data_IF_873293089830
#
_entry.id   IF_873293089830
#
_cell.length_a   1.000
_cell.length_b   1.000
_cell.length_c   1.000
_cell.angle_alpha   90.00
_cell.angle_beta   90.00
_cell.angle_gamma   90.00
#
_symmetry.space_group_name_H-M   'P 1'
#
loop_
_entity.id
_entity.type
_entity.pdbx_description
1 polymer ?
#
# COMPACT_ATOMS: atom_id res chain seq x y z
N UNK A 1 7.17 25.64 -4.84
CA UNK A 1 6.90 25.15 -5.79
C UNK A 1 5.58 24.90 -5.96
N UNK A 2 4.76 25.38 -6.30
CA UNK A 2 3.08 24.49 -6.67
C UNK A 2 3.69 23.84 -8.00
N UNK A 3 2.97 22.85 -8.21
CA UNK A 3 3.64 21.92 -9.30
C UNK A 3 3.05 23.01 -10.78
N UNK A 4 3.80 23.69 -11.47
CA UNK A 4 3.45 24.36 -12.50
C UNK A 4 3.32 23.20 -13.54
N UNK A 5 2.28 23.50 -14.63
CA UNK A 5 1.70 23.20 -16.31
C UNK A 5 2.80 22.58 -16.45
N UNK A 6 4.26 22.69 -16.46
CA UNK A 6 5.53 22.34 -17.03
C UNK A 6 6.11 20.70 -16.30
N UNK A 7 5.26 20.58 -15.38
CA UNK A 7 5.51 19.35 -14.87
C UNK A 7 4.55 18.10 -15.75
N UNK A 8 3.29 18.79 -15.93
CA UNK A 8 2.70 17.59 -16.16
C UNK A 8 2.17 17.42 -17.90
N UNK A 9 2.69 18.29 -18.57
CA UNK A 9 2.23 18.97 -20.11
C UNK A 9 2.70 17.11 -21.09
N UNK A 10 3.89 16.38 -20.32
CA UNK A 10 4.27 15.71 -21.46
C UNK A 10 4.84 14.26 -20.40
N UNK A 11 3.46 13.39 -20.04
CA UNK A 11 3.57 12.07 -19.52
C UNK A 11 3.45 11.09 -20.35
N UNK A 12 4.15 10.57 -20.77
CA UNK A 12 4.62 9.38 -21.52
C UNK A 12 4.71 8.29 -20.01
N UNK A 13 4.78 6.92 -20.57
CA UNK A 13 4.02 6.21 -19.50
C UNK A 13 4.88 6.33 -18.23
N UNK A 14 3.87 6.98 -17.27
CA UNK A 14 4.36 7.15 -15.69
C UNK A 14 4.30 6.26 -15.26
N UNK A 15 5.74 5.37 -14.71
CA UNK A 15 5.79 4.15 -14.03
C UNK A 15 5.97 4.74 -12.55
N UNK A 16 4.85 5.21 -11.93
CA UNK A 16 5.03 5.37 -10.29
C UNK A 16 5.08 4.03 -9.90
N UNK A 17 6.41 3.79 -8.77
CA UNK A 17 6.35 2.54 -8.02
C UNK A 17 5.74 3.46 -6.89
N UNK A 18 4.59 2.64 -6.32
CA UNK A 18 4.51 2.41 -5.06
C UNK A 18 5.27 1.78 -3.77
N UNK A 19 5.94 2.43 -3.23
CA UNK A 19 6.64 2.30 -2.15
C UNK A 19 5.71 2.47 -1.06
N UNK A 20 5.14 0.68 -0.96
CA UNK A 20 4.58 0.30 0.34
C UNK A 20 3.52 1.04 1.62
N UNK A 21 3.25 0.63 2.33
CA UNK A 21 2.72 1.05 3.84
C UNK A 21 3.36 0.06 4.95
N UNK A 22 3.05 1.17 5.70
CA UNK A 22 4.10 0.67 6.88
C UNK A 22 2.89 0.09 7.99
N UNK A 23 3.44 -1.07 8.30
CA UNK A 23 3.96 -1.36 9.55
C UNK A 23 5.48 -2.37 9.08
N UNK A 24 5.44 -3.07 8.10
CA UNK A 24 5.96 -4.36 7.58
C UNK A 24 7.57 -4.43 7.75
N UNK A 25 8.22 -3.20 7.83
CA UNK A 25 9.75 -2.85 7.97
C UNK A 25 10.72 -3.30 9.07
N UNK A 26 10.24 -3.13 10.21
CA UNK A 26 11.40 -3.20 11.48
C UNK A 26 12.13 -4.48 11.25
N UNK A 27 11.89 -5.15 10.73
CA UNK A 27 12.52 -6.83 11.15
C UNK A 27 13.80 -7.22 9.76
N UNK A 28 12.99 -6.40 8.31
CA UNK A 28 13.74 -6.35 7.34
C UNK A 28 15.44 -5.98 7.51
N UNK A 29 15.49 -5.18 7.52
CA UNK A 29 16.89 -4.50 7.87
C UNK A 29 17.20 -4.79 8.72
N UNK A 30 17.62 -5.54 10.07
CA UNK A 30 18.22 -5.80 11.15
C UNK A 30 19.33 -7.01 11.09
N UNK A 31 18.88 -7.62 10.06
CA UNK A 31 19.54 -8.77 9.60
C UNK A 31 20.36 -9.44 8.57
N UNK A 32 20.06 -8.48 7.62
CA UNK A 32 20.53 -8.73 5.98
C UNK A 32 22.05 -7.78 5.39
N UNK A 33 22.63 -6.61 6.11
CA UNK A 33 23.87 -6.10 6.17
C UNK A 33 24.27 -4.78 7.18
N UNK A 34 25.48 -4.74 7.22
CA UNK A 34 25.67 -4.13 8.57
C UNK A 34 26.46 -2.26 8.05
N UNK A 35 26.17 -2.27 7.08
CA UNK A 35 26.07 -0.74 5.97
C UNK A 35 24.80 -0.35 5.34
N UNK A 36 24.39 0.88 5.71
CA UNK A 36 23.52 2.07 5.19
C UNK A 36 21.69 1.86 5.90
N UNK A 37 21.55 2.18 6.43
CA UNK A 37 20.28 2.58 6.97
C UNK A 37 19.65 3.65 6.24
N UNK A 38 18.75 3.30 4.93
CA UNK A 38 18.24 4.77 3.92
C UNK A 38 17.03 3.82 3.56
N UNK A 39 16.28 2.76 3.95
CA UNK A 39 15.20 2.01 3.01
C UNK A 39 13.85 1.78 4.11
N UNK A 40 14.34 2.17 4.96
CA UNK A 40 13.38 2.30 6.23
C UNK A 40 11.98 3.18 6.52
N UNK A 41 11.93 4.14 5.57
CA UNK A 41 10.97 5.28 5.78
C UNK A 41 9.79 5.56 4.19
N UNK A 42 10.48 4.55 3.33
CA UNK A 42 9.84 5.86 2.21
C UNK A 42 8.62 5.44 1.60
N UNK A 43 7.59 4.80 2.71
CA UNK A 43 6.70 3.95 2.41
C UNK A 43 5.10 4.82 3.29
N UNK A 44 5.30 5.95 3.91
CA UNK A 44 4.83 6.43 4.87
C UNK A 44 3.75 7.42 4.59
N UNK A 45 4.57 8.29 3.25
CA UNK A 45 3.83 9.85 3.05
C UNK A 45 4.50 10.13 1.55
N UNK A 46 4.82 9.18 1.13
CA UNK A 46 5.65 9.64 -0.41
C UNK A 46 5.50 8.80 -1.69
N UNK A 47 5.31 10.10 -2.92
CA UNK A 47 5.02 9.04 -3.92
C UNK A 47 6.29 9.56 -4.88
N UNK A 48 6.87 8.54 -5.71
CA UNK A 48 7.79 8.90 -6.83
C UNK A 48 6.90 9.05 -8.06
N UNK A 49 7.17 10.15 -9.03
CA UNK A 49 6.58 10.57 -10.23
C UNK A 49 8.14 10.64 -11.31
N UNK A 50 7.50 9.89 -12.81
CA UNK A 50 8.72 9.81 -13.51
C UNK A 50 8.16 10.91 -14.47
N UNK A 51 8.78 11.76 -15.24
CA UNK A 51 8.49 12.34 -16.34
C UNK A 51 9.60 11.91 -17.10
N UNK A 52 9.13 11.14 -18.55
CA UNK A 52 10.11 11.76 -20.10
C UNK A 52 10.12 12.52 -20.57
N UNK A 53 11.20 13.38 -20.56
CA UNK A 53 10.65 14.37 -22.10
C UNK A 53 11.69 13.69 -23.30
N UNK A 54 10.72 13.52 -24.17
CA UNK A 54 11.69 13.13 -25.61
C UNK A 54 12.69 14.42 -26.22
N UNK A 55 13.95 14.02 -25.82
CA UNK A 55 15.16 14.87 -26.17
C UNK A 55 15.23 14.92 -27.92
N UNK A 56 15.14 13.79 -28.07
CA UNK A 56 15.03 13.17 -29.73
C UNK A 56 14.63 11.36 -29.86
N UNK A 57 14.27 11.34 -31.14
CA UNK A 57 13.85 9.82 -31.02
C UNK A 57 14.60 8.72 -30.56
N UNK A 58 16.00 9.07 -30.42
CA UNK A 58 16.97 7.57 -29.56
C UNK A 58 17.29 8.29 -28.26
N UNK A 59 16.82 9.10 -27.32
CA UNK A 59 17.49 9.73 -26.16
C UNK A 59 15.87 10.31 -25.69
N UNK A 60 15.79 9.35 -24.59
CA UNK A 60 14.50 9.85 -23.36
C UNK A 60 15.32 10.41 -22.06
N UNK A 61 15.15 11.82 -21.86
CA UNK A 61 15.94 12.15 -20.62
C UNK A 61 14.42 11.77 -19.22
N UNK A 62 14.89 11.20 -18.36
CA UNK A 62 13.93 11.19 -17.59
C UNK A 62 13.94 11.78 -16.23
N UNK A 63 13.05 12.89 -15.91
CA UNK A 63 13.23 13.29 -14.33
C UNK A 63 12.65 12.75 -13.27
N UNK A 64 12.76 13.01 -12.38
CA UNK A 64 12.13 12.44 -10.92
C UNK A 64 11.74 13.34 -10.18
N UNK A 65 10.75 13.42 -9.76
CA UNK A 65 10.08 14.29 -8.65
C UNK A 65 9.37 13.58 -7.36
N UNK A 66 9.61 13.77 -6.29
CA UNK A 66 8.84 13.22 -5.08
C UNK A 66 7.81 14.07 -5.18
N UNK A 67 6.44 13.53 -4.31
CA UNK A 67 5.06 14.19 -4.11
C UNK A 67 5.27 13.65 -2.85
N UNK A 68 5.41 14.86 -1.91
CA UNK A 68 4.95 14.55 -0.40
C UNK A 68 3.68 15.03 0.50
N UNK A 69 2.96 13.92 0.87
CA UNK A 69 1.40 14.04 0.98
C UNK A 69 1.93 14.09 2.55
N UNK A 70 0.12 14.60 3.16
CA UNK A 70 0.32 14.90 4.42
C UNK A 70 0.03 13.48 5.17
N UNK A 71 1.11 13.49 6.42
CA UNK A 71 0.66 12.16 7.42
C UNK A 71 -0.32 12.50 8.48
N UNK A 72 -1.10 11.47 8.97
CA UNK A 72 -1.81 11.43 10.02
C UNK A 72 -1.82 10.53 10.82
N UNK A 73 -0.99 9.34 10.56
CA UNK A 73 -0.58 8.26 11.46
C UNK A 73 -2.85 7.40 10.86
N UNK A 74 -2.60 6.89 9.92
CA UNK A 74 -3.69 6.65 9.14
C UNK A 74 -5.24 6.99 10.10
N UNK A 75 -5.62 8.13 10.09
CA UNK A 75 -6.55 9.40 10.59
C UNK A 75 -7.19 9.39 11.98
N UNK A 76 -6.10 9.28 12.88
CA UNK A 76 -6.13 9.04 14.28
C UNK A 76 -6.14 9.82 15.35
N UNK A 77 -6.76 10.93 14.95
CA UNK A 77 -6.70 12.02 16.16
C UNK A 77 -6.77 11.68 17.22
N UNK A 78 -8.03 11.66 17.69
CA UNK A 78 -8.59 11.21 19.02
C UNK A 78 -8.14 9.36 19.22
N UNK A 79 -7.64 8.62 18.20
CA UNK A 79 -7.38 7.10 18.47
C UNK A 79 -6.70 6.57 17.86
N UNK A 80 -5.10 7.75 17.73
CA UNK A 80 -4.07 7.33 17.21
C UNK A 80 -3.53 5.45 17.22
N UNK A 81 -2.83 5.12 15.89
CA UNK A 81 -2.01 3.99 16.00
C UNK A 81 -0.71 4.03 17.15
N UNK A 82 0.01 5.64 17.18
CA UNK A 82 0.42 5.76 18.28
C UNK A 82 -0.03 7.39 18.66
N UNK A 83 0.72 8.10 19.63
CA UNK A 83 0.51 9.40 20.03
C UNK A 83 1.52 10.52 19.00
N UNK A 84 2.56 10.71 18.80
CA UNK A 84 3.38 11.45 18.43
C UNK A 84 4.18 10.74 17.36
N UNK A 85 4.21 11.64 15.81
CA UNK A 85 4.13 11.24 14.78
C UNK A 85 5.42 12.18 13.67
N UNK A 86 4.92 13.59 14.38
CA UNK A 86 6.30 14.34 13.93
C UNK A 86 7.80 14.10 12.92
N UNK A 87 7.89 13.01 13.69
CA UNK A 87 9.21 12.74 13.12
C UNK A 87 8.50 11.80 11.69
N UNK A 88 7.48 11.30 11.39
CA UNK A 88 7.29 10.55 10.10
C UNK A 88 6.90 11.52 9.13
N UNK A 89 6.63 12.49 9.56
CA UNK A 89 5.93 13.64 8.83
C UNK A 89 6.92 14.55 8.33
N UNK A 90 8.67 14.05 8.69
CA UNK A 90 9.98 14.81 7.73
C UNK A 90 10.94 13.83 7.24
N UNK A 91 10.16 12.65 6.85
CA UNK A 91 10.56 11.73 6.60
C UNK A 91 10.73 11.68 5.14
N UNK A 92 9.89 12.28 4.50
CA UNK A 92 9.55 11.95 2.78
C UNK A 92 10.54 13.86 2.50
N UNK A 93 10.15 14.66 3.28
CA UNK A 93 11.46 15.40 3.01
C UNK A 93 12.81 15.75 3.22
N UNK A 94 13.14 14.36 4.27
CA UNK A 94 14.78 14.23 4.89
C UNK A 94 15.09 13.08 3.17
N UNK A 95 14.42 12.39 3.21
CA UNK A 95 14.49 11.07 1.91
C UNK A 95 14.87 12.34 0.67
N UNK A 96 14.04 13.18 0.01
CA UNK A 96 14.28 13.87 -1.28
C UNK A 96 15.09 15.11 -1.41
N UNK A 97 15.58 15.51 0.30
CA UNK A 97 16.55 16.22 0.12
C UNK A 97 18.13 15.76 0.21
N UNK A 98 18.06 14.23 0.63
CA UNK A 98 19.42 13.59 0.49
C UNK A 98 19.88 12.77 -0.55
N UNK A 99 18.16 12.67 -2.00
CA UNK A 99 18.47 12.25 -2.93
C UNK A 99 18.35 13.27 -3.50
N UNK A 100 18.37 14.38 -3.26
CA UNK A 100 18.58 15.52 -4.71
C UNK A 100 17.60 16.12 -5.56
N UNK A 101 16.38 15.00 -5.27
CA UNK A 101 14.76 15.05 -5.58
C UNK A 101 14.29 16.46 -5.47
N UNK A 102 13.71 16.78 -6.44
CA UNK A 102 12.44 17.63 -6.31
C UNK A 102 11.03 17.56 -5.14
N UNK A 103 10.99 18.54 -4.87
CA UNK A 103 9.90 18.05 -3.50
C UNK A 103 8.52 18.68 -4.01
N UNK A 104 7.56 18.37 -4.10
CA UNK A 104 5.89 18.86 -3.99
C UNK A 104 4.97 18.46 -3.18
N UNK A 105 5.21 18.91 -2.12
CA UNK A 105 4.46 19.38 -0.97
C UNK A 105 2.62 19.09 -1.02
N UNK A 106 2.27 18.63 -0.82
CA UNK A 106 0.48 18.39 -0.83
C UNK A 106 0.04 18.76 0.40
N UNK A 107 -1.20 19.24 0.69
CA UNK A 107 -2.03 18.98 1.89
C UNK A 107 -2.85 17.85 2.12
N UNK A 108 -3.51 17.09 0.94
CA UNK A 108 -4.27 15.82 1.42
C UNK A 108 -3.63 15.26 1.92
N UNK A 109 -4.44 14.54 2.84
CA UNK A 109 -3.60 13.24 3.39
C UNK A 109 -3.81 12.08 2.86
N UNK A 110 -2.84 11.10 2.65
CA UNK A 110 -2.29 10.02 1.66
C UNK A 110 -1.56 9.27 2.06
N UNK A 111 -1.60 8.44 2.42
CA UNK A 111 -0.19 7.09 2.87
C UNK A 111 -0.11 6.68 1.64
N UNK A 112 1.04 5.84 0.88
CA UNK A 112 1.45 5.41 -0.46
C UNK A 112 0.81 4.31 -0.45
N UNK A 113 0.64 2.87 0.54
CA UNK A 113 -0.35 1.57 0.37
C UNK A 113 -1.74 1.99 0.38
N UNK A 114 -2.06 3.38 0.16
CA UNK A 114 -3.91 3.57 -0.17
C UNK A 114 -4.21 3.61 -1.62
N UNK A 115 -3.09 3.79 -2.63
CA UNK A 115 -3.15 3.38 -3.85
C UNK A 115 -2.11 2.59 -4.19
N UNK A 116 -2.46 2.45 -6.00
CA UNK A 116 -1.53 1.58 -6.81
C UNK A 116 -1.78 2.12 -8.13
N UNK A 117 -0.66 2.45 -9.08
CA UNK A 117 -0.69 2.62 -10.46
C UNK A 117 -0.36 1.63 -11.39
N UNK A 118 -1.24 1.89 -12.61
CA UNK A 118 -0.30 0.83 -13.57
C UNK A 118 0.86 1.44 -14.30
N UNK A 119 0.81 2.54 -14.19
CA UNK A 119 2.09 3.05 -14.72
C UNK A 119 1.70 3.29 -16.82
N UNK A 120 0.46 3.21 -16.90
CA UNK A 120 -0.10 3.98 -18.25
C UNK A 120 -1.47 4.70 -18.07
N UNK A 121 -1.93 5.58 -16.80
CA UNK A 121 -2.86 6.55 -16.51
C UNK A 121 -3.78 5.58 -15.29
N UNK A 122 -3.67 4.87 -14.94
CA UNK A 122 -4.44 3.74 -13.99
C UNK A 122 -4.61 3.93 -12.49
N UNK A 123 -4.89 4.37 -11.42
CA UNK A 123 -5.04 4.25 -10.37
C UNK A 123 -5.95 3.92 -9.70
N UNK A 124 -5.57 2.51 -8.43
CA UNK A 124 -6.84 2.11 -7.90
C UNK A 124 -6.59 2.18 -6.26
N UNK A 125 -7.21 2.42 -5.87
CA UNK A 125 -7.71 2.84 -4.61
C UNK A 125 -9.18 2.01 -3.73
N UNK A 126 -9.55 2.25 -2.20
CA UNK A 126 -10.32 1.84 -1.65
C UNK A 126 -11.26 3.31 -1.59
N UNK A 127 -12.96 3.22 -1.23
CA UNK A 127 -13.52 4.34 -0.84
C UNK A 127 -13.34 4.37 1.21
N UNK A 128 -13.72 3.25 1.24
CA UNK A 128 -13.50 2.65 2.97
C UNK A 128 -11.98 3.31 3.72
N UNK A 129 -10.99 3.86 2.60
CA UNK A 129 -9.74 4.79 3.06
C UNK A 129 -9.63 5.70 3.10
N UNK A 130 -9.90 6.22 1.30
CA UNK A 130 -9.50 7.67 1.27
C UNK A 130 -11.14 8.37 1.38
N UNK A 131 -11.98 8.09 1.53
CA UNK A 131 -13.49 8.85 1.78
C UNK A 131 -13.46 8.84 3.72
N UNK A 132 -12.50 8.02 4.15
CA UNK A 132 -12.83 8.24 5.50
C UNK A 132 -12.78 9.64 6.03
N UNK A 133 -13.58 10.05 6.99
CA UNK A 133 -13.63 11.13 7.62
C UNK A 133 -12.86 11.60 8.38
N UNK A 134 -11.91 10.80 8.92
CA UNK A 134 -10.54 10.38 9.34
C UNK A 134 -9.38 11.01 8.52
N UNK A 135 -9.80 11.01 7.57
CA UNK A 135 -8.39 11.27 6.32
C UNK A 135 -8.47 12.78 5.73
N UNK A 136 -10.03 12.70 4.52
CA UNK A 136 -9.88 14.35 4.08
C UNK A 136 -11.45 14.38 4.19
N UNK A 137 -11.85 14.55 5.37
CA UNK A 137 -13.24 15.14 5.68
C UNK A 137 -14.00 16.15 4.77
N UNK A 138 -13.15 17.14 4.35
CA UNK A 138 -13.80 18.71 3.66
C UNK A 138 -13.43 18.48 1.76
N UNK A 139 -13.28 17.30 1.81
CA UNK A 139 -12.67 16.53 0.31
C UNK A 139 -13.85 16.06 -0.02
N UNK A 140 -14.62 16.17 -1.06
CA UNK A 140 -15.74 15.43 -1.47
C UNK A 140 -14.37 14.42 -2.95
N UNK A 141 -14.99 12.85 -2.98
CA UNK A 141 -14.73 11.83 -4.03
C UNK A 141 -14.12 12.38 -5.30
N UNK A 142 -15.02 13.26 -5.67
CA UNK A 142 -14.24 13.94 -6.81
C UNK A 142 -13.37 15.06 -6.90
N UNK A 143 -13.20 15.63 -5.57
CA UNK A 143 -12.29 16.65 -5.50
C UNK A 143 -10.63 15.46 -5.08
N UNK A 144 -10.80 14.31 -4.15
CA UNK A 144 -10.03 13.50 -4.50
C UNK A 144 -9.39 13.20 -5.38
N UNK A 145 -10.67 12.23 -6.42
CA UNK A 145 -9.99 11.84 -7.46
C UNK A 145 -9.26 12.87 -8.65
N UNK A 146 -9.56 14.05 -8.28
CA UNK A 146 -8.91 15.19 -9.03
C UNK A 146 -7.31 15.57 -8.82
N UNK A 147 -7.45 15.47 -7.46
CA UNK A 147 -5.94 15.32 -7.03
C UNK A 147 -4.96 14.61 -7.26
N UNK A 148 -5.83 13.56 -7.33
CA UNK A 148 -4.98 12.28 -7.44
C UNK A 148 -4.68 12.07 -9.01
N UNK A 149 -5.36 12.80 -10.00
CA UNK A 149 -4.95 12.31 -11.73
C UNK A 149 -4.04 13.68 -11.55
N UNK A 150 -4.17 14.81 -10.71
CA UNK A 150 -3.35 15.93 -11.35
C UNK A 150 -1.75 15.72 -10.53
N UNK A 151 -1.74 15.22 -9.38
CA UNK A 151 -0.41 14.60 -9.09
C UNK A 151 0.72 13.30 -9.42
N UNK A 152 -0.57 11.91 -9.64
CA UNK A 152 0.09 11.11 -10.00
C UNK A 152 0.06 10.62 -12.09
N UNK A 153 -0.26 12.02 -12.54
CA UNK A 153 -0.11 12.12 -13.70
C UNK A 153 -1.14 10.80 -14.27
N UNK A 154 -2.27 10.37 -13.68
CA UNK A 154 -3.53 9.64 -13.94
C UNK A 154 -4.68 9.88 -14.55
N UNK A 155 -5.48 9.49 -15.50
CA UNK A 155 -6.48 9.85 -16.06
C UNK A 155 -7.77 9.17 -15.49
N UNK A 156 -7.55 7.84 -15.36
CA UNK A 156 -8.63 7.11 -14.44
C UNK A 156 -8.16 6.90 -13.00
N UNK A 157 -9.43 6.55 -11.85
CA UNK A 157 -9.14 6.52 -10.94
C UNK A 157 -10.31 5.47 -10.91
N UNK A 158 -9.97 3.93 -10.59
CA UNK A 158 -10.88 2.82 -9.92
C UNK A 158 -11.28 2.91 -8.65
N UNK A 159 -11.93 2.68 -8.06
CA UNK A 159 -12.67 2.98 -6.57
C UNK A 159 -12.60 1.44 -6.22
N UNK A 160 -12.24 0.86 -5.63
CA UNK A 160 -12.91 -0.60 -4.66
C UNK A 160 -13.71 0.02 -3.43
N UNK A 161 -14.85 -0.78 -3.22
CA UNK A 161 -15.88 0.19 -2.19
C UNK A 161 -15.05 -0.01 -1.04
N UNK A 162 -14.38 -1.21 -0.76
CA UNK A 162 -13.58 -1.82 0.68
C UNK A 162 -12.25 -2.20 0.17
N UNK A 163 -11.45 -2.06 1.49
CA UNK A 163 -9.88 -3.02 1.57
C UNK A 163 -10.33 -4.09 2.24
N UNK A 164 -8.92 -4.89 2.44
CA UNK A 164 -9.06 -6.32 3.17
C UNK A 164 -9.90 -6.08 4.43
N UNK A 165 -10.32 -7.47 4.79
CA UNK A 165 -11.26 -7.83 6.25
C UNK A 165 -9.94 -7.58 6.84
N UNK A 166 -9.99 -6.61 8.27
CA UNK A 166 -9.42 -6.75 10.00
C UNK A 166 -10.36 -7.14 10.11
N UNK A 167 -11.20 -7.05 11.47
CA UNK A 167 -11.20 -7.69 12.87
C UNK A 167 -10.81 -6.94 14.48
N UNK A 168 -10.79 -6.15 14.56
CA UNK A 168 -10.07 -5.56 15.52
C UNK A 168 -11.60 -5.55 17.01
N UNK A 169 -11.26 -5.70 18.17
CA UNK A 169 -11.98 -5.62 19.52
C UNK A 169 -11.34 -4.39 20.30
N UNK A 170 -11.57 -3.18 19.53
CA UNK A 170 -11.16 -2.38 20.73
C UNK A 170 -12.73 -1.69 20.76
N UNK A 171 -13.06 -1.61 22.70
CA UNK A 171 -13.86 -0.58 23.23
C UNK A 171 -15.30 -1.83 22.73
N UNK A 172 -15.52 -2.96 23.20
CA UNK A 172 -16.86 -3.87 23.34
C UNK A 172 -18.02 -3.84 21.82
N UNK A 173 -17.52 -2.88 21.09
CA UNK A 173 -17.81 -3.01 19.52
C UNK A 173 -17.21 -3.23 18.45
N UNK A 174 -17.42 -4.33 17.71
CA UNK A 174 -17.05 -5.16 16.67
C UNK A 174 -16.65 -4.05 15.63
N UNK A 175 -15.52 -3.88 15.31
CA UNK A 175 -15.63 -2.99 13.84
C UNK A 175 -15.12 -4.32 12.44
N UNK A 176 -15.73 -4.60 11.48
CA UNK A 176 -15.34 -4.88 10.25
C UNK A 176 -14.67 -4.61 9.48
N UNK A 177 -13.93 -3.80 9.98
CA UNK A 177 -12.41 -2.77 9.00
C UNK A 177 -10.97 -3.01 9.37
N UNK A 178 -10.06 -3.24 8.47
CA UNK A 178 -8.71 -2.59 9.00
C UNK A 178 -9.07 -1.58 9.69
N UNK A 179 -8.46 -1.45 11.03
CA UNK A 179 -8.62 -0.57 12.10
C UNK A 179 -7.34 -0.02 11.68
N UNK A 180 -5.94 -0.45 11.29
CA UNK A 180 -4.88 0.00 11.08
C UNK A 180 -4.55 0.94 10.10
N UNK A 181 -5.25 0.55 8.83
CA UNK A 181 -5.04 1.51 8.07
C UNK A 181 -6.52 1.84 7.48
N UNK A 182 -7.30 1.78 7.35
CA UNK A 182 -8.77 1.81 7.20
C UNK A 182 -8.93 1.12 5.82
N UNK A 183 -8.13 0.13 5.88
CA UNK A 183 -8.46 -0.96 4.48
C UNK A 183 -7.78 -0.56 3.08
N UNK A 184 -6.53 -0.01 3.03
CA UNK A 184 -5.54 0.28 2.41
C UNK A 184 -5.87 -1.17 1.10
N UNK A 185 -5.63 -0.01 -0.44
CA UNK A 185 -5.23 -0.89 -1.43
C UNK A 185 -4.40 -2.28 -1.45
N UNK A 186 -3.33 -1.84 -1.03
CA UNK A 186 -1.88 -3.15 -1.53
C UNK A 186 -2.36 -3.96 -0.60
N UNK A 187 -3.24 -3.79 0.43
CA UNK A 187 -3.65 -5.39 1.07
C UNK A 187 -4.44 -6.02 0.46
N UNK A 188 -5.52 -5.57 -0.82
CA UNK A 188 -6.53 -5.94 -1.17
C UNK A 188 -6.33 -6.11 -2.72
N UNK A 189 -5.85 -5.58 -3.50
CA UNK A 189 -5.25 -5.24 -5.02
C UNK A 189 -4.38 -4.75 -5.62
N UNK A 190 -3.08 -5.11 -6.43
CA UNK A 190 -2.60 -4.42 -7.23
C UNK A 190 -2.06 -4.61 -8.30
N UNK A 191 -0.98 -3.97 -9.01
CA UNK A 191 -0.79 -4.06 -10.68
C UNK A 191 0.08 -5.16 -10.50
N UNK A 192 -0.18 -6.15 -11.29
CA UNK A 192 1.61 -6.84 -11.62
C UNK A 192 1.85 -6.31 -12.76
N UNK A 193 1.14 -5.93 -13.67
CA UNK A 193 0.89 -5.09 -15.13
C UNK A 193 0.12 -4.13 -15.83
N UNK A 194 0.38 -3.29 -16.71
CA UNK A 194 -1.03 -2.57 -17.22
C UNK A 194 -1.91 -3.81 -17.75
N UNK A 195 -3.29 -3.23 -17.29
CA UNK A 195 -4.35 -4.24 -17.53
C UNK A 195 -5.14 -5.72 -16.98
N UNK A 196 -3.40 -5.70 -15.79
CA UNK A 196 -3.33 -7.30 -15.08
C UNK A 196 -3.37 -6.74 -13.55
N UNK A 197 -3.73 -7.08 -12.74
CA UNK A 197 -4.07 -7.46 -11.27
C UNK A 197 -4.27 -8.07 -10.58
N UNK A 198 -3.54 -8.61 -9.07
CA UNK A 198 -3.47 -9.39 -8.52
C UNK A 198 -4.57 -9.40 -7.13
N UNK A 199 -5.43 -10.21 -6.96
CA UNK A 199 -6.96 -9.40 -5.89
C UNK A 199 -6.77 -10.77 -5.10
N UNK A 200 -6.77 -10.10 -3.59
CA UNK A 200 -6.95 -10.78 -2.64
C UNK A 200 -8.12 -12.05 -2.49
N UNK A 201 -8.54 -12.54 -2.27
CA UNK A 201 -9.30 -13.69 -2.89
C UNK A 201 -9.76 -14.68 -1.66
N UNK A 202 -10.87 -15.33 -1.57
CA UNK A 202 -11.13 -16.18 -0.99
C UNK A 202 -12.77 -17.14 -1.83
N UNK A 203 -12.74 -18.15 -1.88
CA UNK A 203 -13.86 -19.32 -2.04
C UNK A 203 -14.46 -19.51 -0.91
N UNK A 204 -13.98 -19.51 0.30
CA UNK A 204 -14.88 -19.89 1.61
C UNK A 204 -16.12 -19.11 1.50
N UNK A 205 -17.06 -19.24 1.42
CA UNK A 205 -18.38 -18.52 1.57
C UNK A 205 -19.02 -18.22 3.18
N UNK A 206 -18.62 -18.84 3.88
CA UNK A 206 -18.44 -18.73 5.58
C UNK A 206 -17.35 -17.95 6.42
N UNK A 207 -16.45 -17.39 5.14
CA UNK A 207 -15.74 -16.41 5.69
C UNK A 207 -16.02 -14.59 5.09
N UNK A 208 -16.26 -13.99 6.11
CA UNK A 208 -16.24 -12.48 5.77
C UNK A 208 -16.05 -11.71 4.71
N UNK A 209 -14.66 -12.40 4.53
CA UNK A 209 -13.62 -11.99 3.48
C UNK A 209 -14.45 -12.32 1.97
N UNK A 210 -15.29 -13.62 1.92
CA UNK A 210 -15.46 -13.96 0.68
C UNK A 210 -16.47 -12.42 -0.20
N UNK A 211 -17.01 -11.38 0.70
CA UNK A 211 -18.29 -10.68 -0.04
C UNK A 211 -17.14 -9.83 -0.56
N UNK A 212 -15.89 -9.49 0.27
CA UNK A 212 -15.19 -8.33 -0.59
C UNK A 212 -14.24 -8.89 -1.25
N UNK A 213 -14.22 -10.04 -1.84
CA UNK A 213 -13.55 -10.91 -2.84
C UNK A 213 -14.03 -10.41 -4.31
N UNK A 214 -15.14 -9.76 -4.76
CA UNK A 214 -16.37 -10.00 -6.01
C UNK A 214 -16.33 -8.60 -6.16
N UNK A 215 -15.45 -7.50 -5.27
CA UNK A 215 -15.84 -6.11 -5.71
C UNK A 215 -15.16 -5.72 -7.06
N UNK A 216 -15.86 -5.31 -7.69
CA UNK A 216 -16.23 -4.59 -9.23
C UNK A 216 -14.99 -3.88 -9.80
N UNK A 217 -14.07 -4.37 -10.37
CA UNK A 217 -13.14 -4.05 -11.26
C UNK A 217 -13.82 -3.56 -12.37
N UNK A 218 -13.63 -1.83 -13.05
CA UNK A 218 -13.55 -1.08 -13.89
C UNK A 218 -12.75 -1.48 -15.04
N UNK A 219 -13.08 -1.17 -16.73
CA UNK A 219 -11.41 -0.98 -17.66
C UNK A 219 -11.05 -0.18 -16.91
N UNK A 220 -9.58 0.03 -17.19
CA UNK A 220 -8.44 0.79 -17.37
C UNK A 220 -8.58 1.62 -17.72
N UNK A 221 -7.48 2.88 -17.70
CA UNK A 221 -7.50 4.10 -18.45
C UNK A 221 -7.35 4.24 -20.01
N UNK A 222 -7.13 2.99 -20.45
CA UNK A 222 -6.79 2.73 -22.13
C UNK A 222 -8.12 1.95 -22.66
N UNK A 223 -8.60 1.43 -21.75
CA UNK A 223 -10.30 0.78 -22.34
C UNK A 223 -10.35 -0.86 -22.16
N UNK A 224 -8.92 -1.22 -21.53
CA UNK A 224 -8.95 -2.55 -21.59
C UNK A 224 -9.40 -3.44 -20.18
N UNK A 225 -10.08 -4.43 -20.54
CA UNK A 225 -10.62 -5.23 -19.63
C UNK A 225 -9.58 -5.40 -18.64
N UNK A 226 -9.95 -5.09 -17.58
CA UNK A 226 -8.89 -5.99 -16.19
C UNK A 226 -8.76 -7.48 -16.21
N UNK A 227 -7.75 -8.15 -16.17
CA UNK A 227 -7.34 -8.90 -15.90
C UNK A 227 -7.20 -9.38 -14.46
N UNK A 228 -7.82 -10.23 -13.92
CA UNK A 228 -7.81 -11.16 -12.06
C UNK A 228 -6.88 -11.99 -12.15
N UNK A 229 -6.02 -11.67 -11.57
CA UNK A 229 -5.24 -13.07 -11.02
C UNK A 229 -5.40 -13.09 -9.62
N UNK A 230 -6.04 -13.99 -9.43
CA UNK A 230 -6.52 -14.15 -7.57
C UNK A 230 -5.46 -15.14 -6.98
N UNK A 231 -5.00 -14.19 -5.57
CA UNK A 231 -4.37 -14.52 -5.10
C UNK A 231 -5.09 -15.41 -3.52
N UNK A 232 -5.24 -16.54 -3.10
CA UNK A 232 -5.74 -16.95 -2.40
C UNK A 232 -5.40 -16.23 -0.80
N UNK A 233 -6.21 -15.54 0.04
CA UNK A 233 -5.62 -15.07 1.42
C UNK A 233 -5.05 -16.17 2.24
N UNK A 234 -4.07 -15.82 3.08
CA UNK A 234 -4.19 -16.96 3.98
C UNK A 234 -5.48 -17.49 4.87
N UNK A 235 -5.32 -18.85 5.80
CA UNK A 235 -6.49 -19.28 6.63
C UNK A 235 -7.09 -17.99 7.41
N UNK A 236 -8.15 -17.68 8.37
CA UNK A 236 -8.29 -16.70 9.36
C UNK A 236 -7.10 -16.62 10.50
N UNK A 237 -5.96 -15.73 10.35
CA UNK A 237 -5.05 -15.61 11.05
C UNK A 237 -5.68 -14.61 12.64
N UNK A 238 -5.37 -15.32 13.59
CA UNK A 238 -5.92 -14.82 15.30
C UNK A 238 -4.77 -14.52 15.87
N UNK A 239 -4.27 -13.21 16.31
CA UNK A 239 -3.71 -12.88 17.50
C UNK A 239 -3.83 -13.89 18.44
N UNK A 240 -2.62 -14.38 19.01
CA UNK A 240 -2.88 -15.35 20.05
C UNK A 240 -2.56 -14.35 21.62
N UNK A 241 -2.98 -15.45 22.74
CA UNK A 241 -2.42 -14.44 23.27
C UNK A 241 -1.03 -14.27 24.22
N UNK A 242 -0.21 -15.02 23.62
CA UNK A 242 1.41 -15.37 23.87
C UNK A 242 1.99 -14.02 23.39
N UNK A 243 1.61 -13.81 21.64
CA UNK A 243 2.12 -12.63 20.89
C UNK A 243 1.24 -11.68 21.95
N UNK A 244 0.27 -11.43 22.08
CA UNK A 244 -0.59 -9.92 22.75
C UNK A 244 0.01 -9.79 24.47
N UNK A 245 0.35 -10.93 25.26
CA UNK A 245 1.43 -10.66 26.11
C UNK A 245 3.00 -10.25 25.84
N UNK A 246 3.11 -10.18 24.58
CA UNK A 246 4.62 -10.54 24.32
C UNK A 246 4.74 -8.79 23.61
N UNK A 247 3.66 -7.96 23.23
CA UNK A 247 3.70 -6.68 23.20
C UNK A 247 3.86 -5.79 24.49
N UNK A 248 4.89 -4.63 24.67
CA UNK A 248 5.19 -3.72 25.45
C UNK A 248 4.39 -2.86 25.49
N UNK A 249 3.23 -2.46 25.78
CA UNK A 249 2.26 -1.40 25.86
C UNK A 249 2.66 -0.07 26.73
N UNK A 250 2.80 0.96 26.25
CA UNK A 250 3.41 1.93 27.38
C UNK A 250 2.19 2.72 26.91
N UNK A 251 1.37 2.66 26.53
CA UNK A 251 -0.16 3.31 26.07
C UNK A 251 0.15 4.51 25.25
N UNK A 252 1.64 4.40 24.73
CA UNK A 252 1.07 5.51 23.70
C UNK A 252 0.66 4.76 22.54
N UNK A 253 0.84 3.66 21.63
CA UNK A 253 0.18 3.07 20.96
C UNK A 253 -0.82 2.10 21.13
N UNK A 254 -1.71 1.91 20.00
CA UNK A 254 -3.13 0.94 19.80
C UNK A 254 -2.77 -0.62 20.49
N UNK A 255 -3.33 -0.65 21.53
CA UNK A 255 -3.57 -2.47 22.21
C UNK A 255 -3.60 -3.06 21.25
N UNK A 256 -2.59 -4.38 21.39
CA UNK A 256 -2.94 -5.45 20.14
C UNK A 256 -3.66 -6.68 21.53
N UNK A 257 -4.68 -6.80 21.03
CA UNK A 257 -5.78 -7.81 21.90
C UNK A 257 -5.72 -9.65 21.15
N UNK A 258 -5.58 -10.34 21.89
CA UNK A 258 -6.02 -11.77 21.84
C UNK A 258 -7.44 -12.45 20.99
N UNK A 259 -7.69 -12.69 19.99
CA UNK A 259 -8.44 -13.02 19.44
C UNK A 259 -8.90 -12.39 18.12
N UNK A 260 -7.43 -11.02 17.91
CA UNK A 260 -8.10 -10.06 17.05
C UNK A 260 -7.82 -10.77 15.50
N UNK A 261 -8.70 -10.38 14.70
CA UNK A 261 -8.08 -11.30 13.16
C UNK A 261 -7.52 -10.30 13.17
N UNK A 262 -6.24 -10.82 12.12
CA UNK A 262 -5.28 -10.06 11.40
C UNK A 262 -5.51 -9.95 9.93
N UNK A 263 -4.99 -8.65 9.29
CA UNK A 263 -5.37 -8.34 7.69
C UNK A 263 -4.62 -8.87 7.08
N UNK A 264 -3.90 -10.50 6.91
CA UNK A 264 -2.99 -11.22 6.65
C UNK A 264 -3.20 -11.24 4.88
N UNK A 265 -2.10 -10.99 3.67
CA UNK A 265 -2.60 -11.01 2.35
C UNK A 265 -1.02 -11.00 1.55
N UNK A 266 -1.15 -11.91 0.77
CA UNK A 266 -0.28 -12.12 -0.47
C UNK A 266 0.17 -10.65 -1.21
N UNK A 267 -1.10 -10.10 -1.16
CA UNK A 267 -1.42 -9.38 -1.83
C UNK A 267 0.02 -8.02 -1.98
N UNK A 268 0.47 -7.66 -0.07
CA UNK A 268 1.00 -7.30 0.30
C UNK A 268 2.92 -7.66 -0.32
N UNK A 269 3.08 -7.97 -1.25
CA UNK A 269 4.70 -8.21 -1.61
C UNK A 269 5.23 -7.35 -1.80
N UNK A 270 6.59 -6.97 -1.88
CA UNK A 270 7.76 -6.01 -2.50
C UNK A 270 8.59 -6.65 -3.59
N UNK A 271 7.93 -5.81 -4.62
CA UNK A 271 9.16 -5.84 -6.17
C UNK A 271 10.46 -5.15 -5.58
N UNK A 272 11.39 -6.06 -5.53
CA UNK A 272 13.07 -5.49 -5.60
C UNK A 272 13.68 -5.50 -6.50
N UNK A 273 13.71 -4.70 -7.79
CA UNK A 273 14.09 -4.88 -9.04
C UNK A 273 13.95 -5.83 -10.21
N UNK A 274 14.93 -7.58 -9.45
CA UNK A 274 14.89 -8.52 -10.31
C UNK A 274 14.22 -9.86 -9.37
N UNK A 275 13.70 -9.52 -7.74
CA UNK A 275 13.22 -10.72 -6.82
C UNK A 275 11.79 -10.21 -6.69
N UNK A 276 10.78 -11.01 -6.44
CA UNK A 276 9.70 -10.71 -4.94
C UNK A 276 9.69 -11.24 -3.99
N UNK A 277 9.51 -10.46 -2.92
CA UNK A 277 9.60 -11.14 -1.12
C UNK A 277 8.13 -10.66 -1.31
N UNK A 278 7.86 -12.17 -1.27
CA UNK A 278 6.54 -12.63 -0.42
C UNK A 278 5.97 -12.46 0.88
N UNK A 279 4.63 -12.24 1.56
CA UNK A 279 4.48 -12.53 2.84
C UNK A 279 4.46 -14.29 3.09
N UNK A 280 5.13 -15.07 4.22
CA UNK A 280 4.51 -16.15 4.77
C UNK A 280 4.03 -16.13 5.71
N UNK A 281 3.07 -16.88 6.56
CA UNK A 281 1.87 -17.09 7.30
C UNK A 281 1.95 -18.16 8.24
N UNK A 282 2.83 -19.20 7.44
CA UNK A 282 2.78 -20.57 8.38
C UNK A 282 1.33 -21.43 8.05
N UNK A 283 0.67 -20.97 6.85
CA UNK A 283 0.08 -21.93 6.27
C UNK A 283 0.59 -22.39 4.82
N UNK A 284 0.99 -23.62 4.96
CA UNK A 284 2.37 -24.23 4.07
C UNK A 284 1.04 -24.50 2.55
N UNK A 285 0.26 -24.59 2.61
CA UNK A 285 -0.56 -24.68 1.55
C UNK A 285 -0.35 -23.30 0.77
N UNK A 286 -1.21 -22.22 1.39
CA UNK A 286 -1.44 -20.89 0.92
C UNK A 286 -0.35 -19.76 0.51
N UNK A 287 0.89 -20.66 1.09
CA UNK A 287 2.52 -19.98 1.06
C UNK A 287 2.88 -20.68 0.38
N UNK A 288 2.85 -21.99 -0.14
CA UNK A 288 3.16 -22.39 -1.23
C UNK A 288 2.54 -21.49 -3.08
N UNK A 289 1.27 -21.77 -2.48
CA UNK A 289 0.22 -21.60 -3.74
C UNK A 289 0.45 -20.23 -4.22
N UNK A 290 0.65 -19.13 -3.34
CA UNK A 290 1.38 -17.31 -3.15
C UNK A 290 2.31 -17.47 -4.22
N UNK A 291 2.99 -18.62 -4.12
CA UNK A 291 4.53 -18.04 -4.37
C UNK A 291 4.66 -18.66 -5.80
N UNK A 292 3.96 -19.69 -6.28
CA UNK A 292 3.30 -20.69 -7.73
C UNK A 292 2.73 -19.59 -8.42
N UNK A 293 2.04 -18.86 -7.63
CA UNK A 293 1.03 -17.24 -8.47
C UNK A 293 2.02 -16.33 -8.73
N UNK A 294 2.51 -15.75 -8.28
CA UNK A 294 3.35 -14.92 -7.82
C UNK A 294 4.54 -15.34 -9.39
N UNK A 295 5.49 -16.32 -9.06
CA UNK A 295 6.60 -16.79 -9.98
C UNK A 295 5.79 -16.60 -11.71
N UNK A 296 4.63 -17.43 -11.58
CA UNK A 296 3.66 -17.10 -13.18
C UNK A 296 3.33 -15.65 -13.88
N UNK A 297 2.88 -14.92 -12.42
CA UNK A 297 2.65 -13.30 -12.56
C UNK A 297 3.70 -12.59 -13.36
N UNK A 298 4.94 -13.07 -12.45
CA UNK A 298 6.47 -12.23 -12.81
C UNK A 298 7.50 -13.05 -12.84
N UNK A 299 7.38 -14.04 -14.65
CA UNK A 299 8.29 -14.95 -14.89
C UNK A 299 9.43 -14.24 -14.67
N UNK A 300 9.73 -13.12 -14.89
CA UNK A 300 11.32 -12.29 -14.70
C UNK A 300 11.62 -12.40 -13.37
N UNK A 301 11.16 -12.83 -12.18
CA UNK A 301 11.38 -11.85 -10.95
C UNK A 301 11.79 -13.42 -10.30
N UNK A 302 12.51 -13.56 -9.76
CA UNK A 302 12.75 -14.34 -8.27
C UNK A 302 12.08 -14.41 -7.24
N UNK A 303 10.68 -15.22 -7.09
CA UNK A 303 10.14 -15.15 -5.69
C UNK A 303 10.67 -15.73 -4.06
N UNK A 304 11.10 -15.25 -3.86
CA UNK A 304 11.95 -15.37 -2.20
C UNK A 304 11.03 -15.41 -1.12
N UNK A 305 11.29 -16.81 -0.07
CA UNK A 305 10.19 -17.02 0.73
C UNK A 305 10.70 -16.30 2.24
N UNK A 306 11.85 -15.45 2.05
CA UNK A 306 12.71 -15.25 3.55
C UNK A 306 12.27 -14.85 4.40
N UNK A 307 10.69 -14.39 4.48
CA UNK A 307 10.51 -13.64 5.50
C UNK A 307 9.06 -14.46 6.21
N UNK A 308 9.22 -15.03 7.35
CA UNK A 308 8.23 -15.05 8.32
C UNK A 308 7.49 -13.84 9.09
N UNK A 309 6.59 -13.48 7.89
CA UNK A 309 5.84 -12.34 8.59
C UNK A 309 4.13 -12.82 9.65
N UNK A 310 4.54 -13.90 10.46
CA UNK A 310 3.04 -13.83 10.94
C UNK A 310 3.40 -13.09 12.42
N UNK A 311 4.64 -12.30 12.14
CA UNK A 311 5.51 -11.38 13.51
C UNK A 311 4.75 -10.19 13.11
N UNK A 312 5.09 -9.64 11.85
CA UNK A 312 4.95 -8.73 11.59
C UNK A 312 3.01 -8.49 11.11
N UNK A 313 2.73 -8.85 10.82
CA UNK A 313 1.08 -8.67 11.15
C UNK A 313 0.47 -8.63 12.20
N UNK A 314 1.15 -9.02 13.50
CA UNK A 314 0.58 -8.45 14.48
C UNK A 314 0.87 -7.20 15.39
N UNK A 315 1.87 -6.77 14.32
CA UNK A 315 2.17 -5.08 14.93
C UNK A 315 3.35 -5.06 15.80
N UNK A 316 4.04 -6.12 15.95
CA UNK A 316 5.30 -5.71 16.79
C UNK A 316 6.24 -5.16 16.01
#
# INVERSE_FOLDING_TARGET
MSMNDSWLRDTGPTVSYCFLSVEFKLYLLLTVTPHWKLQELLSLSMQFVIRNTAENAEHVASSVAGIDWTFNRWGCADDGCYKDWSHDLLIARKILAIGKVPRFKHSMILEGGSIHVDGEGTCLTTEECLLNKKRNPHLSKEQIENELKAYLGVRKVIWLPRGLLGIHSAHKLIVFCDDDTNGHIDNMCCFGKPGVVLLSWTDDQSDQQYERSFEALSSDANGRKIQVIKLHVPGPLYMTNEEANGIFQDGDAKSRTSGTRLAASYVNFYIANSAIITPQFGDKKWDEEAIRILSLAFPDYEVSKELDLVTICKGH
#
